data_IF_186706093807
#
_entry.id   IF_186706093807
#
_cell.length_a   1.000
_cell.length_b   1.000
_cell.length_c   1.000
_cell.angle_alpha   90.00
_cell.angle_beta   90.00
_cell.angle_gamma   90.00
#
_symmetry.space_group_name_H-M   'P 1'
#
loop_
_entity.id
_entity.type
_entity.pdbx_description
1 polymer ?
#
# COMPACT_ATOMS: atom_id res chain seq x y z
N UNK A 1 4.96 21.69 -19.01
CA UNK A 1 5.49 21.12 -18.10
C UNK A 1 4.46 20.18 -17.49
N UNK A 2 4.79 18.69 -17.59
CA UNK A 2 4.74 17.16 -17.14
C UNK A 2 4.40 17.70 -15.65
N UNK A 3 3.34 18.02 -14.68
CA UNK A 3 3.20 17.83 -13.41
C UNK A 3 3.93 16.42 -13.00
N UNK A 4 5.33 16.84 -12.66
CA UNK A 4 5.55 14.89 -12.05
C UNK A 4 4.54 14.52 -10.67
N UNK A 5 3.68 13.34 -10.86
CA UNK A 5 2.97 12.68 -9.98
C UNK A 5 3.80 12.33 -8.40
N UNK A 6 3.48 12.46 -7.53
CA UNK A 6 3.63 12.23 -6.36
C UNK A 6 3.13 10.94 -5.69
N UNK A 7 3.69 10.00 -5.22
CA UNK A 7 2.92 8.78 -4.77
C UNK A 7 3.35 8.98 -3.73
N UNK A 8 2.49 8.82 -2.18
CA UNK A 8 2.47 8.14 -1.11
C UNK A 8 2.02 6.51 -0.57
N UNK A 9 3.35 6.29 -0.39
CA UNK A 9 2.75 4.76 -0.25
C UNK A 9 3.05 4.47 1.41
N UNK A 10 1.00 4.58 1.73
CA UNK A 10 1.31 4.17 3.37
C UNK A 10 1.34 2.91 3.96
N UNK A 11 2.32 2.84 5.06
CA UNK A 11 2.43 0.95 5.74
C UNK A 11 2.10 1.42 7.06
N UNK A 12 1.13 0.45 7.04
CA UNK A 12 1.09 -0.03 8.71
C UNK A 12 2.20 -0.75 9.10
N UNK A 13 2.81 -1.13 10.56
CA UNK A 13 3.86 -1.74 10.87
C UNK A 13 3.77 -2.57 12.05
N UNK A 14 3.70 -3.34 12.79
CA UNK A 14 3.93 -4.15 14.32
C UNK A 14 4.77 -5.23 14.01
N UNK A 15 5.67 -5.32 14.93
CA UNK A 15 6.58 -6.39 15.26
C UNK A 15 7.65 -7.09 13.80
N UNK A 16 7.26 -6.77 12.58
CA UNK A 16 7.35 -7.36 11.34
C UNK A 16 8.63 -7.10 10.96
N UNK A 17 9.46 -6.93 11.96
CA UNK A 17 10.96 -6.26 11.24
C UNK A 17 11.79 -7.25 10.25
N UNK A 18 11.85 -7.84 9.37
CA UNK A 18 12.17 -8.25 9.17
C UNK A 18 11.60 -8.16 7.34
N UNK A 19 10.50 -9.23 7.18
CA UNK A 19 9.69 -8.49 6.70
C UNK A 19 9.40 -6.90 5.75
N UNK A 20 9.42 -5.70 6.88
CA UNK A 20 9.67 -4.91 6.80
C UNK A 20 10.83 -4.15 5.91
N UNK A 21 11.63 -4.79 6.33
CA UNK A 21 12.85 -4.90 5.52
C UNK A 21 13.18 -4.63 4.25
N UNK A 22 12.69 -6.26 3.84
CA UNK A 22 12.06 -6.52 2.84
C UNK A 22 11.70 -5.80 1.27
N UNK A 23 10.41 -5.39 2.33
CA UNK A 23 9.02 -4.30 1.67
C UNK A 23 9.83 -3.23 1.53
N UNK A 24 11.34 -2.70 2.52
CA UNK A 24 11.64 -1.17 2.28
C UNK A 24 12.95 -1.02 1.05
N UNK A 25 13.31 -2.29 1.13
CA UNK A 25 14.22 -2.53 -0.31
C UNK A 25 13.72 -2.47 -1.43
N UNK A 26 12.40 -3.15 -1.71
CA UNK A 26 11.71 -3.21 -2.44
C UNK A 26 10.92 -1.70 -3.39
N UNK A 27 10.27 -1.33 -2.58
CA UNK A 27 9.79 0.42 -2.41
C UNK A 27 11.04 1.11 -2.83
N UNK A 28 12.01 1.59 -2.16
CA UNK A 28 13.39 2.30 -2.52
C UNK A 28 14.04 1.89 -3.91
N UNK A 29 13.72 0.47 -4.05
CA UNK A 29 14.67 0.40 -5.69
C UNK A 29 13.46 0.42 -6.78
N UNK A 30 12.25 1.06 -6.31
CA UNK A 30 11.20 1.09 -8.10
C UNK A 30 12.26 2.26 -8.45
N UNK A 31 11.62 1.78 -9.77
CA UNK A 31 12.12 2.34 -10.97
C UNK A 31 11.71 4.05 -11.32
N UNK A 32 10.49 4.13 -10.65
CA UNK A 32 10.15 5.56 -10.77
C UNK A 32 10.04 6.32 -9.10
N UNK A 33 10.69 7.32 -8.91
CA UNK A 33 11.60 7.91 -8.11
C UNK A 33 10.44 8.96 -6.93
N UNK A 34 9.61 9.61 -7.52
CA UNK A 34 9.22 10.14 -6.62
C UNK A 34 7.89 10.15 -6.31
N UNK A 35 8.18 9.69 -5.06
CA UNK A 35 7.56 9.40 -3.81
C UNK A 35 8.09 9.25 -2.41
N UNK A 36 6.87 9.25 -1.46
CA UNK A 36 7.42 8.91 -0.16
C UNK A 36 6.51 7.60 0.31
N UNK A 37 7.74 7.12 1.56
CA UNK A 37 6.90 6.17 2.92
C UNK A 37 6.69 6.30 3.70
N UNK A 38 5.17 6.33 4.01
CA UNK A 38 4.93 6.62 5.56
C UNK A 38 4.85 5.56 6.16
N UNK A 39 5.72 5.10 7.28
CA UNK A 39 5.71 4.08 7.81
C UNK A 39 4.97 4.39 9.23
N UNK A 40 4.01 3.91 9.74
CA UNK A 40 3.11 4.41 10.91
C UNK A 40 3.01 2.60 11.72
N UNK A 41 3.95 2.51 12.85
CA UNK A 41 3.99 1.25 13.52
C UNK A 41 3.26 1.63 14.93
N UNK A 42 2.26 0.15 15.29
CA UNK A 42 1.39 0.61 16.18
C UNK A 42 1.81 -0.24 17.74
N UNK A 43 2.15 1.23 18.04
CA UNK A 43 2.66 1.20 19.82
C UNK A 43 4.44 1.45 19.20
N UNK A 44 4.89 1.98 20.88
CA UNK A 44 6.39 2.18 20.97
C UNK A 44 7.27 0.29 20.62
N UNK A 45 7.83 0.69 20.16
CA UNK A 45 9.09 -0.93 20.22
C UNK A 45 10.03 -0.15 19.81
N UNK A 46 11.42 -0.62 20.17
CA UNK A 46 12.77 -0.09 20.39
C UNK A 46 13.84 -0.75 19.23
N UNK A 47 13.74 -2.26 19.29
CA UNK A 47 13.59 -2.73 18.53
C UNK A 47 13.53 -2.47 17.21
N UNK A 48 12.16 -2.33 16.63
CA UNK A 48 11.61 -1.82 15.48
C UNK A 48 12.20 -0.14 15.53
N UNK A 49 12.27 0.76 16.13
CA UNK A 49 13.01 2.04 16.12
C UNK A 49 14.39 1.76 15.16
N UNK A 50 15.47 0.76 16.32
CA UNK A 50 16.65 0.88 16.05
C UNK A 50 16.70 0.44 14.44
N UNK A 51 15.84 -0.73 13.66
CA UNK A 51 15.82 -1.36 12.94
C UNK A 51 15.63 -0.12 11.74
N UNK A 52 14.59 0.84 12.05
CA UNK A 52 14.14 1.53 11.33
C UNK A 52 15.70 2.88 10.51
N UNK A 53 16.01 3.04 11.84
CA UNK A 53 17.69 3.88 12.04
C UNK A 53 18.56 3.95 10.68
N UNK A 54 18.67 2.32 9.62
CA UNK A 54 19.37 1.73 8.98
C UNK A 54 18.58 2.99 8.05
N UNK A 55 17.00 3.11 8.19
CA UNK A 55 16.65 3.53 6.30
C UNK A 55 16.18 5.20 6.58
N UNK A 56 16.51 6.40 7.63
CA UNK A 56 16.05 7.09 8.31
C UNK A 56 16.63 8.16 7.48
N UNK A 57 17.94 8.29 6.85
CA UNK A 57 18.75 8.63 6.43
C UNK A 57 18.36 9.11 4.73
N UNK A 58 17.22 8.22 3.99
CA UNK A 58 16.43 8.01 2.90
C UNK A 58 15.81 9.47 3.10
N UNK A 59 15.74 10.62 2.61
CA UNK A 59 14.84 11.82 2.75
C UNK A 59 12.88 11.12 2.28
N UNK A 60 12.84 10.62 1.49
CA UNK A 60 11.34 9.78 1.27
C UNK A 60 10.94 8.90 2.44
N UNK A 61 11.90 8.42 3.60
CA UNK A 61 10.76 7.60 4.64
C UNK A 61 10.37 8.78 5.96
N UNK A 62 9.14 8.90 6.09
CA UNK A 62 8.51 9.25 7.64
C UNK A 62 8.03 8.24 8.12
N UNK A 63 8.96 7.89 9.51
CA UNK A 63 8.36 7.19 10.31
C UNK A 63 8.25 7.81 11.59
N UNK A 64 6.79 7.22 11.68
CA UNK A 64 6.48 7.08 13.59
C UNK A 64 6.07 6.11 14.27
N UNK A 65 6.00 6.11 15.40
CA UNK A 65 5.38 5.11 16.53
C UNK A 65 4.06 5.86 17.27
N UNK A 66 3.43 4.93 16.85
CA UNK A 66 2.40 5.55 18.16
C UNK A 66 2.43 5.53 19.59
N UNK A 67 1.84 6.47 20.01
CA UNK A 67 2.12 6.50 21.72
C UNK A 67 1.08 5.05 22.23
N UNK A 68 0.21 4.23 22.13
CA UNK A 68 -0.27 3.09 22.73
C UNK A 68 -0.44 2.30 21.40
N UNK A 69 -0.22 0.90 21.52
CA UNK A 69 -1.15 0.44 20.80
C UNK A 69 -2.53 0.25 20.24
N UNK A 70 -3.17 0.94 19.06
CA UNK A 70 -4.68 0.27 18.60
C UNK A 70 -5.17 -1.07 18.64
N UNK A 71 -4.20 -1.77 17.95
CA UNK A 71 -4.56 -3.20 17.45
C UNK A 71 -6.27 -3.51 16.86
N UNK A 72 -6.00 -2.62 16.20
CA UNK A 72 -7.46 -2.43 15.19
C UNK A 72 -7.04 -2.90 13.74
N UNK A 73 -6.12 -3.77 13.22
CA UNK A 73 -5.85 -4.45 12.21
C UNK A 73 -5.20 -3.35 11.14
N UNK A 74 -4.64 -2.27 11.73
CA UNK A 74 -4.01 -0.88 11.10
C UNK A 74 -4.76 -0.05 10.80
N UNK A 75 -6.14 0.49 11.08
CA UNK A 75 -7.06 0.90 10.30
C UNK A 75 -6.84 2.27 10.60
N UNK A 76 -6.60 2.70 12.10
CA UNK A 76 -6.52 3.99 13.09
C UNK A 76 -4.70 4.21 12.28
N UNK A 77 -3.98 3.60 11.61
CA UNK A 77 -2.26 3.61 11.62
C UNK A 77 -3.25 4.36 10.01
N UNK A 78 -3.90 3.73 9.20
CA UNK A 78 -3.67 4.02 7.38
C UNK A 78 -4.66 5.34 7.63
N UNK A 79 -5.36 5.55 8.64
CA UNK A 79 -5.61 7.27 8.47
C UNK A 79 -4.91 8.14 9.01
N UNK A 80 -3.87 7.82 9.86
CA UNK A 80 -3.00 8.80 10.22
C UNK A 80 -1.89 9.08 9.28
N UNK A 81 -1.55 7.68 8.55
CA UNK A 81 -1.30 8.07 7.01
C UNK A 81 -1.49 8.60 5.64
N UNK A 82 -3.08 8.76 5.75
CA UNK A 82 -3.94 9.43 4.32
C UNK A 82 -3.88 11.22 5.03
N UNK A 83 -4.07 11.13 6.96
CA UNK A 83 -3.45 12.56 7.07
C UNK A 83 -2.32 13.07 6.83
N UNK A 84 -1.95 12.73 7.26
CA UNK A 84 -0.15 13.03 6.63
C UNK A 84 0.36 12.57 4.89
N UNK A 85 0.11 12.07 4.75
CA UNK A 85 0.08 12.14 3.07
C UNK A 85 0.16 13.38 1.94
N UNK A 86 1.33 13.54 1.52
CA UNK A 86 1.77 14.88 0.23
C UNK A 86 1.61 14.43 -1.07
N UNK A 87 1.44 13.22 -1.66
CA UNK A 87 1.72 12.78 -2.78
C UNK A 87 0.32 13.16 -3.90
N UNK A 88 -0.08 13.08 -4.74
CA UNK A 88 -0.79 12.60 -5.62
C UNK A 88 -1.93 11.77 -5.36
N UNK A 89 -1.39 10.47 -5.54
CA UNK A 89 -1.70 9.27 -5.29
C UNK A 89 -1.26 8.37 -4.07
N UNK A 90 -2.54 7.82 -3.27
CA UNK A 90 -2.16 6.80 -2.00
C UNK A 90 -2.15 5.37 -2.52
N UNK A 91 -1.20 4.89 -2.07
CA UNK A 91 -1.16 3.51 -2.01
C UNK A 91 -0.98 2.95 -0.43
N UNK A 92 -1.82 2.19 -0.50
CA UNK A 92 -2.16 1.05 1.36
C UNK A 92 -1.14 -0.27 0.94
N UNK A 93 -0.54 -0.36 2.10
CA UNK A 93 0.34 -1.51 1.80
C UNK A 93 0.27 -2.39 3.63
N UNK A 94 0.90 -3.45 3.91
CA UNK A 94 1.16 -4.17 5.15
C UNK A 94 2.96 -3.98 5.23
N UNK A 95 3.41 -4.16 6.33
CA UNK A 95 4.90 -4.59 6.48
C UNK A 95 5.18 -5.34 5.67
N UNK A 96 4.66 -6.86 4.92
CA UNK A 96 5.04 -8.17 4.97
C UNK A 96 4.65 -7.87 3.58
N UNK A 97 4.26 -7.61 2.58
CA UNK A 97 4.13 -7.20 1.61
C UNK A 97 5.41 -6.86 0.70
N UNK A 98 5.38 -6.89 -0.64
CA UNK A 98 6.55 -6.66 -1.64
C UNK A 98 5.94 -5.83 -2.95
N UNK A 99 6.89 -5.06 -4.13
CA UNK A 99 6.21 -4.59 -5.11
C UNK A 99 7.14 -4.92 -6.10
N UNK A 100 6.69 -5.21 -7.32
CA UNK A 100 8.06 -5.40 -8.19
C UNK A 100 8.95 -3.86 -8.76
N UNK A 101 9.81 -4.28 -8.99
CA UNK A 101 10.62 -2.70 -9.43
C UNK A 101 10.40 -2.05 -9.85
N UNK A 102 9.10 -2.04 -11.01
CA UNK A 102 8.55 -1.30 -11.86
C UNK A 102 7.41 -0.90 -11.45
N UNK A 103 6.55 -1.07 -10.50
CA UNK A 103 5.28 -1.13 -9.92
C UNK A 103 4.99 0.50 -10.05
N UNK A 104 5.40 1.41 -9.26
CA UNK A 104 5.06 2.70 -9.41
C UNK A 104 5.05 3.49 -11.29
N UNK A 105 6.31 2.90 -11.82
CA UNK A 105 6.64 3.38 -13.05
C UNK A 105 5.45 3.28 -13.97
N UNK A 106 4.84 1.66 -13.46
CA UNK A 106 3.45 1.34 -14.64
C UNK A 106 2.50 1.73 -14.39
N UNK A 107 2.19 2.30 -13.15
CA UNK A 107 1.50 3.29 -12.32
C UNK A 107 1.24 4.87 -13.28
N UNK A 108 2.45 5.20 -13.55
CA UNK A 108 2.92 6.06 -13.63
C UNK A 108 2.34 6.16 -15.38
N UNK A 109 2.74 5.56 -16.18
CA UNK A 109 2.79 5.48 -17.46
C UNK A 109 0.87 5.32 -17.79
N UNK A 110 0.33 4.64 -17.01
CA UNK A 110 -1.38 4.37 -17.33
C UNK A 110 -1.74 6.26 -17.12
N UNK A 111 -1.30 6.89 -15.95
CA UNK A 111 -1.91 7.77 -15.37
C UNK A 111 -1.58 9.03 -16.15
N UNK A 112 -0.33 8.86 -16.77
CA UNK A 112 -0.23 9.51 -18.13
C UNK A 112 -0.58 9.98 -19.31
N UNK A 113 -0.96 8.48 -19.32
CA UNK A 113 -1.54 8.12 -20.62
C UNK A 113 -3.28 8.43 -20.63
N UNK A 114 -3.72 8.30 -19.90
CA UNK A 114 -5.31 8.17 -19.42
C UNK A 114 -5.51 9.28 -18.51
N UNK A 115 -5.48 10.28 -19.22
CA UNK A 115 -6.03 11.58 -18.21
C UNK A 115 -6.92 11.29 -16.97
N UNK A 116 -8.01 10.63 -17.58
CA UNK A 116 -9.35 10.78 -16.91
C UNK A 116 -9.20 9.72 -15.32
N UNK A 117 -7.94 8.61 -15.85
CA UNK A 117 -7.92 7.81 -14.92
C UNK A 117 -7.09 8.47 -13.27
N UNK A 118 -7.72 7.98 -12.66
CA UNK A 118 -7.64 8.18 -11.07
C UNK A 118 -7.30 7.35 -10.26
N UNK A 119 -7.83 5.68 -10.46
CA UNK A 119 -7.52 4.90 -9.87
C UNK A 119 -6.78 4.07 -10.77
N UNK A 120 -5.69 3.14 -10.15
CA UNK A 120 -5.13 1.90 -10.70
C UNK A 120 -5.35 0.81 -10.14
N UNK A 121 -5.14 -0.27 -10.75
CA UNK A 121 -5.15 -1.44 -10.24
C UNK A 121 -4.22 -2.57 -10.59
N UNK A 122 -4.15 -3.86 -10.29
CA UNK A 122 -3.57 -4.77 -10.65
C UNK A 122 -2.92 -5.84 -10.32
N UNK A 123 -2.33 -6.89 -10.91
CA UNK A 123 -2.69 -8.32 -10.77
C UNK A 123 -1.92 -8.62 -9.20
N UNK A 124 -1.47 -9.24 -8.53
CA UNK A 124 -1.11 -9.69 -7.53
C UNK A 124 -0.91 -11.29 -7.29
N UNK A 125 0.45 -11.77 -6.84
CA UNK A 125 0.59 -13.24 -6.11
C UNK A 125 0.13 -13.26 -4.79
N UNK A 126 -0.69 -14.08 -4.21
CA UNK A 126 -1.19 -14.35 -3.34
C UNK A 126 -0.62 -15.69 -2.27
N UNK A 127 0.15 -15.78 -1.02
CA UNK A 127 0.12 -16.54 -0.46
C UNK A 127 -1.13 -17.11 0.16
N UNK A 128 -1.00 -18.40 -0.50
CA UNK A 128 -2.41 -19.69 0.13
C UNK A 128 -2.58 -19.48 1.54
N UNK A 129 -2.83 -19.23 2.44
CA UNK A 129 -3.13 -19.52 3.93
C UNK A 129 -3.70 -20.69 4.41
N UNK A 130 -4.59 -21.24 3.51
CA UNK A 130 -5.31 -22.61 3.40
C UNK A 130 -4.21 -23.45 3.07
N UNK A 131 -3.21 -23.40 2.85
CA UNK A 131 -1.94 -24.53 2.45
C UNK A 131 -2.05 -25.70 3.31
N UNK A 132 -3.03 -26.65 3.30
CA UNK A 132 -2.99 -28.27 4.48
C UNK A 132 -2.33 -29.56 3.90
N UNK A 133 -2.51 -29.39 2.67
CA UNK A 133 -1.67 -30.34 1.72
C UNK A 133 -0.63 -30.20 0.90
N UNK A 134 0.30 -31.12 0.69
CA UNK A 134 1.91 -30.91 -0.40
C UNK A 134 1.12 -30.48 -1.90
N UNK A 135 -0.15 -30.87 -2.19
CA UNK A 135 -0.29 -30.53 -3.59
C UNK A 135 -0.92 -29.51 -3.85
N UNK A 136 -0.83 -28.15 -3.17
CA UNK A 136 -1.36 -27.22 -2.99
C UNK A 136 -0.15 -25.74 -3.19
N UNK A 137 -0.55 -25.33 -4.33
CA UNK A 137 0.93 -24.37 -4.52
C UNK A 137 0.73 -23.34 -3.20
N UNK A 138 1.99 -23.01 -2.72
CA UNK A 138 2.20 -22.15 -2.11
C UNK A 138 1.72 -20.52 -2.08
N UNK A 139 1.52 -20.15 -3.53
CA UNK A 139 1.13 -18.77 -3.83
C UNK A 139 0.12 -19.17 -5.60
N UNK A 140 -0.46 -18.43 -5.25
CA UNK A 140 -1.51 -17.91 -6.56
C UNK A 140 -1.61 -16.58 -7.19
N UNK A 141 -2.24 -16.68 -8.33
CA UNK A 141 -2.24 -15.88 -8.90
C UNK A 141 -3.61 -15.21 -8.34
N UNK A 142 -4.00 -14.01 -8.35
CA UNK A 142 -5.00 -13.07 -7.60
C UNK A 142 -4.92 -12.22 -8.63
N UNK A 143 -6.16 -12.02 -9.73
CA UNK A 143 -6.41 -11.13 -10.56
C UNK A 143 -7.62 -10.24 -9.67
N UNK A 144 -7.76 -9.43 -8.89
CA UNK A 144 -8.99 -8.38 -8.82
C UNK A 144 -10.06 -7.70 -8.96
N UNK A 145 -10.98 -7.91 -8.05
CA UNK A 145 -12.33 -7.28 -8.93
C UNK A 145 -12.96 -5.92 -7.73
N UNK A 146 -13.36 -5.05 -8.94
CA UNK A 146 -13.51 -3.86 -7.77
C UNK A 146 -14.77 -4.20 -6.82
N UNK A 147 -14.47 -4.95 -6.06
CA UNK A 147 -16.25 -4.86 -4.93
C UNK A 147 -14.84 -5.79 -3.66
N UNK A 148 -15.91 -5.65 -2.39
CA UNK A 148 -15.67 -6.16 -1.24
C UNK A 148 -14.75 -7.68 -1.53
N UNK A 149 -13.98 -7.68 -0.50
CA UNK A 149 -13.21 -9.14 -0.79
C UNK A 149 -12.61 -9.53 -2.37
N UNK A 150 -12.62 -8.93 -2.73
CA UNK A 150 -12.03 -9.69 -3.93
C UNK A 150 -10.87 -8.31 -4.34
N UNK A 151 -10.19 -7.70 -3.80
CA UNK A 151 -9.23 -6.65 -4.17
C UNK A 151 -8.49 -7.03 -2.93
N UNK A 152 -7.47 -6.11 -2.29
CA UNK A 152 -6.48 -5.91 -1.77
C UNK A 152 -6.10 -4.67 -1.40
N UNK A 153 -5.77 -4.05 -0.32
CA UNK A 153 -5.20 -2.28 -0.38
C UNK A 153 -3.99 -2.10 -0.86
N UNK A 154 -3.29 -3.49 -0.92
CA UNK A 154 -1.79 -2.89 -1.42
C UNK A 154 -2.02 -3.05 -3.16
N UNK A 155 -3.29 -3.55 -3.94
CA UNK A 155 -2.96 -3.32 -5.22
C UNK A 155 -3.61 -2.53 -5.77
N UNK A 156 -3.91 -1.34 -5.46
CA UNK A 156 -4.03 -0.74 -6.04
C UNK A 156 -3.45 0.91 -5.98
N UNK A 157 -3.59 1.83 -6.86
CA UNK A 157 -3.14 3.27 -6.43
C UNK A 157 -4.27 4.54 -6.41
N UNK A 158 -5.15 5.32 -5.75
CA UNK A 158 -6.08 6.35 -5.69
C UNK A 158 -5.37 7.31 -5.55
N UNK A 159 -6.25 8.48 -6.46
CA UNK A 159 -5.96 9.72 -6.60
C UNK A 159 -6.50 10.28 -5.31
N UNK A 160 -5.60 10.83 -4.20
CA UNK A 160 -5.62 11.71 -2.97
C UNK A 160 -7.12 12.21 -2.61
N UNK A 161 -6.81 13.48 -3.49
CA UNK A 161 -8.12 14.26 -3.62
C UNK A 161 -9.53 13.47 -4.02
N UNK A 162 -9.93 12.65 -4.41
CA UNK A 162 -11.23 11.98 -4.44
C UNK A 162 -11.41 10.83 -3.43
N UNK A 163 -10.46 10.33 -2.65
CA UNK A 163 -10.25 9.93 -1.64
C UNK A 163 -11.04 10.71 -0.33
N UNK A 164 -10.60 12.11 -0.27
CA UNK A 164 -10.97 13.29 -0.04
C UNK A 164 -10.86 12.92 2.10
N UNK A 165 -12.03 12.91 2.42
CA UNK A 165 -12.30 12.62 3.75
C UNK A 165 -13.10 11.37 4.32
N UNK A 166 -12.81 10.58 3.28
CA UNK A 166 -13.30 8.86 3.79
C UNK A 166 -12.01 8.27 4.23
N UNK A 167 -12.35 8.14 5.36
CA UNK A 167 -11.40 6.84 5.96
C UNK A 167 -11.83 5.55 6.42
N UNK A 168 -10.98 4.90 6.69
CA UNK A 168 -11.23 3.24 7.20
C UNK A 168 -11.98 3.52 8.42
N UNK A 169 -12.85 2.70 8.69
CA UNK A 169 -13.56 2.23 9.79
C UNK A 169 -13.01 1.13 10.42
N UNK A 170 -13.56 1.36 11.59
CA UNK A 170 -12.60 -0.04 13.10
C UNK A 170 -13.65 -1.03 12.48
N UNK A 171 -13.64 -1.80 11.40
CA UNK A 171 -14.73 -3.18 10.99
C UNK A 171 -13.60 -4.15 10.56
N UNK A 172 -14.10 -5.56 10.16
CA UNK A 172 -13.55 -6.46 10.20
C UNK A 172 -12.91 -6.73 8.41
N UNK A 173 -14.07 -5.75 8.01
CA UNK A 173 -14.44 -5.77 6.44
C UNK A 173 -14.06 -4.36 5.94
N UNK A 174 -13.02 -3.33 6.99
CA UNK A 174 -12.94 -2.38 6.84
C UNK A 174 -12.10 -1.98 5.18
N UNK A 175 -10.99 -2.65 4.65
CA UNK A 175 -10.75 -2.30 3.42
C UNK A 175 -11.73 -2.69 2.18
N UNK A 176 -12.98 -3.48 2.21
CA UNK A 176 -13.91 -3.32 1.26
C UNK A 176 -14.57 -2.72 1.34
N UNK A 177 -14.79 -2.08 3.06
CA UNK A 177 -15.43 -0.51 2.91
C UNK A 177 -14.97 0.35 2.04
N UNK A 178 -13.66 0.71 2.70
CA UNK A 178 -13.11 1.95 2.03
C UNK A 178 -12.95 1.59 0.43
N UNK A 179 -12.80 0.73 0.29
CA UNK A 179 -12.71 0.69 -1.63
C UNK A 179 -14.20 0.73 -2.10
N UNK A 180 -15.14 0.72 -1.66
CA UNK A 180 -16.60 0.52 -1.98
C UNK A 180 -16.59 2.35 -2.13
N UNK A 181 -16.65 2.86 -0.72
CA UNK A 181 -17.09 4.46 -0.69
C UNK A 181 -15.72 5.40 -1.51
N UNK A 182 -14.63 5.01 -1.81
CA UNK A 182 -13.91 5.79 -2.81
C UNK A 182 -14.13 5.86 -3.96
N UNK A 183 -14.50 4.38 -4.31
CA UNK A 183 -14.99 4.22 -5.88
C UNK A 183 -15.75 4.65 -6.21
N UNK A 184 -16.64 5.91 -5.67
CA UNK A 184 -17.51 6.65 -5.96
C UNK A 184 -16.81 7.68 -6.60
N UNK A 185 -17.16 7.88 -7.96
CA UNK A 185 -16.15 9.27 -8.74
C UNK A 185 -14.71 8.91 -9.74
N UNK A 186 -14.40 7.52 -9.16
CA UNK A 186 -13.47 7.24 -9.60
C UNK A 186 -13.50 6.79 -11.37
N UNK A 187 -12.16 6.70 -11.68
CA UNK A 187 -12.53 6.12 -13.49
C UNK A 187 -10.89 5.31 -13.14
N UNK A 188 -11.67 3.66 -12.60
CA UNK A 188 -11.00 2.82 -12.95
C UNK A 188 -10.05 2.28 -14.09
N UNK A 189 -8.39 2.00 -14.14
CA UNK A 189 -7.75 1.68 -15.11
C UNK A 189 -7.10 0.09 -14.61
N UNK A 190 -7.59 -0.69 -15.20
CA UNK A 190 -6.75 -2.13 -15.21
C UNK A 190 -5.37 -2.34 -15.56
N UNK A 191 -4.59 -3.05 -14.96
CA UNK A 191 -2.79 -3.25 -15.20
C UNK A 191 -3.09 -4.84 -15.19
N UNK A 192 -2.73 -5.50 -16.69
CA UNK A 192 -3.20 -6.77 -16.14
C UNK A 192 -1.56 -7.26 -15.96
N UNK A 193 -1.22 -6.54 -14.84
CA UNK A 193 0.30 -7.50 -14.57
C UNK A 193 0.72 -7.66 -12.87
N UNK A 194 1.27 -8.84 -12.86
CA UNK A 194 1.85 -8.83 -10.97
C UNK A 194 2.55 -7.62 -11.31
N UNK A 195 1.79 -7.04 -9.91
CA UNK A 195 3.01 -5.74 -9.34
C UNK A 195 3.42 -5.78 -8.47
N UNK A 196 2.28 -6.91 -7.14
CA UNK A 196 2.03 -7.01 -6.11
C UNK A 196 1.91 -8.69 -5.47
N UNK A 197 3.20 -8.63 -3.96
CA UNK A 197 3.23 -9.93 -3.76
C UNK A 197 2.68 -9.72 -2.35
N UNK A 198 1.40 -10.62 -2.30
CA UNK A 198 0.63 -10.28 -0.32
C UNK A 198 1.31 -11.83 -0.03
N UNK A 199 2.15 -11.11 0.86
CA UNK A 199 2.52 -12.33 1.70
C UNK A 199 1.83 -12.89 3.29
#
# INVERSE_FOLDING_TARGET
>A
MTNEIKFSIIVVSYRKHNELKCLLYSLLSQSYQNFEIIIVHDGIDSEHQMMMNEFLDDNRIIYFQTPKRFNDWGMTLRNIGLDIASGDFIINTNDDNYYTPNCLQEIYDVVQKESECNFVYFDSVDKNFQWQNEQQQPYSLFKPKLKRLHIDMGQFAAKKDLIGDIRFKIDYVADGIFIEEILHGMNPFYIEKILFIHN
#
